data_IF_355348081461
#
_entry.id   IF_355348081461
#
_cell.length_a   1.000
_cell.length_b   1.000
_cell.length_c   1.000
_cell.angle_alpha   90.00
_cell.angle_beta   90.00
_cell.angle_gamma   90.00
#
_symmetry.space_group_name_H-M   'P 1'
#
loop_
_entity.id
_entity.type
_entity.pdbx_description
1 polymer ?
#
# COMPACT_ATOMS: atom_id res chain seq x y z
N UNK A 1 -68.17 68.87 19.51
CA UNK A 1 -68.81 67.30 18.48
C UNK A 1 -67.76 66.74 17.37
N UNK A 2 -67.71 65.27 17.44
CA UNK A 2 -66.93 64.53 16.84
C UNK A 2 -66.12 64.76 15.49
N UNK A 3 -65.04 63.76 15.42
CA UNK A 3 -64.53 62.92 15.05
C UNK A 3 -63.38 62.50 15.13
N UNK A 4 -63.54 61.08 14.42
CA UNK A 4 -62.62 60.16 14.92
C UNK A 4 -61.66 60.10 13.91
N UNK A 5 -60.64 59.74 14.03
CA UNK A 5 -59.14 58.98 13.37
C UNK A 5 -58.46 58.29 14.00
N UNK A 6 -57.76 57.34 14.35
CA UNK A 6 -56.83 56.35 15.00
C UNK A 6 -56.49 55.55 13.83
N UNK A 7 -55.78 55.45 12.90
CA UNK A 7 -55.44 53.80 12.45
C UNK A 7 -54.34 53.29 13.49
N UNK A 8 -54.06 52.01 12.59
CA UNK A 8 -52.76 51.08 13.23
C UNK A 8 -53.42 50.12 14.34
N UNK A 9 -53.65 48.87 14.34
CA UNK A 9 -52.60 47.68 14.06
C UNK A 9 -53.46 46.53 13.83
N UNK A 10 -53.15 46.08 12.62
CA UNK A 10 -53.80 44.47 12.86
C UNK A 10 -52.99 43.54 13.39
N UNK A 11 -53.67 42.75 13.85
CA UNK A 11 -53.60 41.11 14.01
C UNK A 11 -52.07 40.79 14.59
N UNK A 12 -52.34 39.90 15.74
CA UNK A 12 -52.74 38.42 15.77
C UNK A 12 -51.50 37.44 15.68
N UNK A 13 -51.41 36.25 16.49
CA UNK A 13 -50.89 35.02 16.41
C UNK A 13 -49.68 34.69 16.94
N UNK A 14 -49.63 34.08 17.67
CA UNK A 14 -49.06 32.63 18.19
C UNK A 14 -47.52 32.00 18.28
N UNK A 15 -47.40 31.78 19.43
CA UNK A 15 -45.97 31.02 19.71
C UNK A 15 -45.68 29.74 19.28
N UNK A 16 -45.11 29.31 18.79
CA UNK A 16 -44.09 28.38 18.66
C UNK A 16 -42.37 28.54 18.75
N UNK A 17 -42.02 28.37 19.90
CA UNK A 17 -40.69 27.71 20.19
C UNK A 17 -40.28 27.03 19.01
N UNK A 18 -38.83 27.25 18.01
CA UNK A 18 -38.48 26.05 17.21
C UNK A 18 -36.72 26.27 17.84
N UNK A 19 -36.29 25.58 18.53
CA UNK A 19 -34.83 24.78 18.44
C UNK A 19 -34.77 24.48 17.36
N UNK A 20 -33.31 25.37 16.68
CA UNK A 20 -33.14 24.72 15.32
C UNK A 20 -31.49 24.25 16.12
N UNK A 21 -31.47 22.60 16.29
CA UNK A 21 -30.78 21.77 16.46
C UNK A 21 -29.39 22.22 15.15
N UNK A 22 -28.24 22.30 14.93
CA UNK A 22 -27.34 22.50 14.08
C UNK A 22 -27.29 21.51 13.32
N UNK A 23 -27.35 20.76 12.98
CA UNK A 23 -27.28 19.23 12.01
C UNK A 23 -25.78 19.52 11.44
N UNK A 24 -24.39 19.09 12.48
CA UNK A 24 -23.37 19.36 12.23
C UNK A 24 -23.25 18.32 11.40
N UNK A 25 -23.35 17.70 9.88
CA UNK A 25 -22.49 17.17 8.94
C UNK A 25 -21.64 16.40 9.17
N UNK A 26 -20.67 15.72 9.98
CA UNK A 26 -19.66 15.55 10.01
C UNK A 26 -19.08 14.61 9.07
N UNK A 27 -18.52 14.84 8.18
CA UNK A 27 -17.87 14.44 6.89
C UNK A 27 -17.29 12.99 6.88
N UNK A 28 -18.33 11.99 7.38
CA UNK A 28 -17.57 10.86 8.24
C UNK A 28 -16.09 10.41 6.81
N UNK A 29 -15.26 9.88 7.10
CA UNK A 29 -14.17 9.61 6.25
C UNK A 29 -14.63 8.58 5.27
N UNK A 30 -15.00 8.74 4.17
CA UNK A 30 -14.78 7.90 3.04
C UNK A 30 -13.93 6.96 3.29
N UNK A 31 -13.83 5.68 3.49
CA UNK A 31 -13.00 4.72 3.07
C UNK A 31 -13.80 4.65 1.66
N UNK A 32 -12.77 4.72 0.80
CA UNK A 32 -12.70 4.63 -0.62
C UNK A 32 -12.49 3.62 -0.90
N UNK A 33 -13.62 2.49 -1.47
CA UNK A 33 -13.95 1.43 -1.46
C UNK A 33 -12.50 1.09 -3.05
N UNK A 34 -11.67 0.27 -2.44
CA UNK A 34 -10.90 -0.27 -3.99
C UNK A 34 -11.40 -0.23 -4.99
N UNK A 35 -11.37 -0.43 -6.53
CA UNK A 35 -11.98 -0.22 -7.38
C UNK A 35 -12.19 -2.12 -7.73
N UNK A 36 -13.36 -2.34 -8.49
CA UNK A 36 -13.59 -3.68 -8.66
C UNK A 36 -11.95 -4.44 -9.00
N UNK A 37 -11.13 -5.57 -8.77
CA UNK A 37 -10.21 -6.21 -9.12
C UNK A 37 -10.25 -6.24 -11.41
N UNK A 38 -9.29 -5.56 -11.82
CA UNK A 38 -9.10 -5.80 -13.65
C UNK A 38 -8.66 -6.55 -13.61
N UNK A 39 -8.72 -7.10 -15.19
CA UNK A 39 -8.07 -8.12 -15.93
C UNK A 39 -6.68 -8.27 -15.78
N UNK A 40 -5.74 -9.63 -15.63
CA UNK A 40 -4.39 -9.42 -15.28
C UNK A 40 -3.64 -8.54 -17.05
N UNK A 41 -2.87 -7.53 -16.69
CA UNK A 41 -1.96 -7.14 -17.20
C UNK A 41 -0.38 -6.40 -17.08
N UNK A 42 0.68 -6.51 -18.07
CA UNK A 42 1.38 -6.84 -18.27
C UNK A 42 2.32 -5.53 -17.16
N UNK A 43 3.02 -5.88 -15.83
CA UNK A 43 3.86 -4.92 -15.34
C UNK A 43 4.93 -4.00 -15.91
N UNK A 44 5.11 -3.23 -15.30
CA UNK A 44 6.20 -2.21 -15.81
C UNK A 44 7.57 -2.98 -15.59
N UNK A 45 7.88 -2.90 -14.37
CA UNK A 45 8.68 -3.64 -13.59
C UNK A 45 8.36 -5.19 -14.49
N UNK A 46 10.28 -5.44 -15.01
CA UNK A 46 9.97 -6.80 -15.12
C UNK A 46 10.37 -8.16 -14.42
N UNK A 47 10.15 -9.03 -14.63
CA UNK A 47 10.48 -10.14 -13.50
C UNK A 47 12.12 -10.32 -13.46
N UNK A 48 12.68 -10.35 -14.87
CA UNK A 48 14.20 -10.29 -14.52
C UNK A 48 14.81 -8.65 -13.91
N UNK A 49 13.84 -7.77 -13.53
CA UNK A 49 14.79 -6.57 -13.24
C UNK A 49 14.84 -7.03 -11.40
N UNK A 50 13.83 -7.79 -10.69
CA UNK A 50 13.91 -8.14 -9.43
C UNK A 50 14.46 -9.29 -9.04
N UNK A 51 14.95 -10.56 -9.93
CA UNK A 51 14.97 -11.76 -9.72
C UNK A 51 16.68 -11.27 -8.93
N UNK A 52 17.12 -12.22 -7.68
CA UNK A 52 18.52 -11.85 -7.02
C UNK A 52 18.50 -12.26 -5.88
N UNK A 53 19.40 -11.52 -5.22
CA UNK A 53 19.66 -11.58 -3.51
C UNK A 53 19.42 -10.55 -3.16
N UNK A 54 18.54 -10.41 -2.06
CA UNK A 54 17.75 -9.27 -1.58
C UNK A 54 18.27 -9.33 0.33
N UNK A 55 18.59 -8.37 0.84
CA UNK A 55 18.19 -7.82 2.52
C UNK A 55 17.01 -7.64 2.54
N UNK A 56 16.13 -8.08 3.41
CA UNK A 56 14.70 -7.89 3.81
C UNK A 56 14.83 -7.37 5.42
N UNK A 57 13.81 -6.61 5.52
CA UNK A 57 13.23 -6.04 6.72
C UNK A 57 11.53 -5.43 6.44
N UNK A 58 11.12 -5.12 7.52
CA UNK A 58 9.56 -4.69 7.32
C UNK A 58 9.40 -3.40 8.33
N UNK A 59 8.24 -2.24 7.81
CA UNK A 59 8.00 -1.11 8.79
C UNK A 59 6.44 -1.15 9.01
N UNK A 60 5.83 -0.68 10.24
CA UNK A 60 4.72 -0.31 10.07
C UNK A 60 4.59 1.37 9.87
N UNK A 61 5.81 2.01 10.64
CA UNK A 61 5.07 3.29 10.85
C UNK A 61 6.29 4.14 10.33
N UNK A 62 5.70 5.01 8.80
CA UNK A 62 6.59 5.27 7.97
C UNK A 62 8.03 5.75 8.76
N UNK A 63 8.07 6.62 9.19
CA UNK A 63 8.99 7.00 10.22
C UNK A 63 10.14 6.41 10.58
N UNK A 64 9.71 4.93 10.55
CA UNK A 64 10.77 3.62 10.60
C UNK A 64 11.22 3.13 9.38
N UNK A 65 11.05 3.85 8.24
CA UNK A 65 11.64 3.71 7.12
C UNK A 65 13.58 3.36 6.73
N UNK A 66 13.60 4.46 7.19
CA UNK A 66 15.30 4.43 7.15
C UNK A 66 15.80 3.95 7.64
N UNK A 67 15.38 3.31 8.94
CA UNK A 67 16.27 2.58 9.65
C UNK A 67 16.11 1.49 9.38
N UNK A 68 14.90 0.76 8.90
CA UNK A 68 14.46 -0.09 8.71
C UNK A 68 15.06 -0.80 7.34
N UNK A 69 15.73 0.00 6.44
CA UNK A 69 16.44 0.00 4.93
C UNK A 69 17.86 -0.10 5.24
N UNK A 70 18.37 0.38 6.35
CA UNK A 70 19.98 -0.15 7.27
C UNK A 70 19.84 -1.37 7.58
N UNK A 71 18.77 -1.95 8.57
CA UNK A 71 18.36 -3.26 8.93
C UNK A 71 18.59 -4.16 7.90
N UNK A 72 17.57 -3.94 6.72
CA UNK A 72 17.25 -4.87 5.77
C UNK A 72 19.20 -5.06 4.70
N UNK A 73 19.79 -3.62 4.39
CA UNK A 73 21.21 -4.25 3.98
C UNK A 73 21.97 -4.82 5.13
N UNK A 74 21.88 -5.02 6.37
CA UNK A 74 22.53 -5.72 7.54
C UNK A 74 22.18 -7.35 6.87
N UNK A 75 20.92 -7.69 6.80
CA UNK A 75 20.60 -9.16 6.36
C UNK A 75 21.55 -9.43 5.24
N UNK A 76 22.23 -8.75 4.45
CA UNK A 76 22.69 -9.26 2.95
C UNK A 76 23.77 -10.53 3.29
N UNK A 77 23.96 -10.85 4.58
CA UNK A 77 24.45 -12.47 5.16
C UNK A 77 23.89 -13.44 5.07
N UNK A 78 22.60 -13.44 4.97
CA UNK A 78 21.64 -14.60 4.91
C UNK A 78 20.20 -13.85 3.99
N UNK A 79 20.72 -13.65 2.67
CA UNK A 79 20.06 -13.03 1.47
C UNK A 79 18.64 -13.59 1.20
N UNK A 80 17.35 -13.17 1.33
CA UNK A 80 15.91 -13.65 0.16
C UNK A 80 16.66 -13.67 -0.89
N UNK A 81 16.51 -14.76 -1.29
CA UNK A 81 16.89 -15.14 -3.35
C UNK A 81 15.17 -14.89 -3.67
N UNK A 82 15.17 -13.81 -4.99
CA UNK A 82 13.96 -14.40 -5.77
C UNK A 82 14.52 -14.66 -6.52
N UNK A 83 13.96 -16.24 -6.88
CA UNK A 83 14.43 -16.76 -8.16
C UNK A 83 13.64 -16.38 -9.40
N UNK A 84 14.11 -16.96 -10.37
CA UNK A 84 13.44 -16.81 -12.12
C UNK A 84 12.17 -17.92 -11.91
N UNK A 85 11.07 -17.52 -12.07
CA UNK A 85 10.07 -18.87 -11.85
C UNK A 85 10.11 -19.46 -13.58
N UNK A 86 9.47 -20.76 -14.00
CA UNK A 86 10.03 -21.21 -15.04
C UNK A 86 8.44 -20.49 -16.19
N UNK A 87 7.65 -20.14 -15.34
CA UNK A 87 6.89 -19.12 -16.85
C UNK A 87 6.99 -17.72 -16.68
N UNK A 88 7.72 -17.61 -16.56
CA UNK A 88 8.55 -16.13 -16.79
C UNK A 88 8.03 -15.15 -15.13
N UNK A 89 7.43 -15.61 -14.58
CA UNK A 89 7.33 -14.97 -13.08
C UNK A 89 8.52 -15.20 -12.36
N UNK A 90 8.21 -15.01 -10.87
CA UNK A 90 9.23 -14.47 -9.48
C UNK A 90 9.00 -15.98 -8.95
N UNK A 91 9.85 -16.76 -7.71
CA UNK A 91 9.96 -17.20 -6.51
C UNK A 91 9.51 -16.76 -5.75
N UNK A 92 8.47 -16.54 -5.17
CA UNK A 92 8.57 -15.79 -3.67
C UNK A 92 7.55 -16.78 -3.00
N UNK A 93 7.72 -16.26 -1.50
CA UNK A 93 6.49 -16.49 -0.56
C UNK A 93 5.10 -15.66 -0.25
N UNK A 94 3.89 -16.19 -0.10
CA UNK A 94 3.03 -15.49 -0.35
C UNK A 94 3.02 -15.10 1.56
N UNK A 95 1.63 -14.30 1.99
CA UNK A 95 1.97 -14.09 3.37
C UNK A 95 1.67 -15.30 4.10
N UNK A 96 1.77 -15.72 5.07
CA UNK A 96 1.76 -17.35 6.01
C UNK A 96 1.95 -18.59 5.30
N UNK A 97 2.55 -18.67 3.82
CA UNK A 97 3.02 -19.77 3.36
C UNK A 97 4.87 -20.07 3.39
N UNK A 98 4.54 -21.22 3.90
CA UNK A 98 6.23 -22.05 3.69
C UNK A 98 6.44 -22.21 2.70
N UNK A 99 5.41 -22.11 2.03
CA UNK A 99 6.09 -23.04 0.18
C UNK A 99 6.27 -21.78 -0.54
N UNK A 100 7.43 -21.62 -1.39
CA UNK A 100 7.68 -21.11 -2.45
C UNK A 100 7.32 -21.06 -3.81
N UNK A 101 6.23 -20.18 -4.14
CA UNK A 101 5.73 -20.09 -4.97
C UNK A 101 5.97 -19.33 -6.58
N UNK A 102 5.80 -19.67 -8.14
CA UNK A 102 5.56 -18.48 -9.03
C UNK A 102 4.94 -17.32 -8.58
N UNK A 103 5.28 -16.07 -8.69
CA UNK A 103 4.40 -15.28 -8.86
C UNK A 103 4.66 -14.46 -9.94
N UNK A 104 3.62 -13.97 -10.48
CA UNK A 104 3.00 -12.70 -11.39
C UNK A 104 3.59 -12.03 -11.16
N UNK A 105 4.05 -10.84 -11.99
CA UNK A 105 4.28 -9.03 -12.19
C UNK A 105 2.81 -8.36 -12.78
N UNK A 106 2.15 -7.92 -12.55
CA UNK A 106 0.68 -7.31 -12.69
C UNK A 106 0.95 -6.00 -12.68
N UNK A 107 0.19 -5.09 -14.10
CA UNK A 107 0.03 -3.98 -13.99
C UNK A 107 -1.39 -3.98 -13.38
N UNK A 108 -1.75 -2.29 -13.79
CA UNK A 108 -3.15 -1.60 -13.83
C UNK A 108 -3.19 -0.76 -14.25
N UNK A 109 -4.73 -0.67 -14.89
CA UNK A 109 -5.05 0.95 -15.25
C UNK A 109 -4.33 1.83 -15.08
N UNK A 110 -4.18 2.14 -13.49
CA UNK A 110 -4.17 3.07 -12.28
C UNK A 110 -2.77 3.26 -12.69
N UNK A 111 -1.73 2.64 -13.53
CA UNK A 111 -0.36 2.50 -13.20
C UNK A 111 0.34 2.05 -11.81
N UNK A 112 -0.17 1.08 -11.29
CA UNK A 112 0.36 0.81 -10.00
C UNK A 112 0.87 -0.73 -10.88
N UNK A 113 1.97 -1.38 -9.78
CA UNK A 113 2.36 -2.83 -10.32
C UNK A 113 2.36 -3.32 -9.05
N UNK A 114 2.14 -5.06 -9.10
CA UNK A 114 1.98 -5.64 -8.16
C UNK A 114 2.91 -7.29 -8.26
N UNK A 115 2.85 -7.93 -7.16
CA UNK A 115 3.30 -9.34 -7.49
C UNK A 115 2.30 -10.14 -6.45
N UNK A 116 2.17 -11.27 -7.13
CA UNK A 116 1.08 -12.12 -6.43
C UNK A 116 0.96 -13.21 -7.37
N UNK A 117 -0.25 -13.91 -7.38
CA UNK A 117 -0.28 -14.71 -8.16
C UNK A 117 -1.03 -14.78 -9.33
N UNK A 118 -1.52 -15.32 -10.48
CA UNK A 118 -1.89 -15.30 -11.99
C UNK A 118 -3.34 -15.15 -11.45
N UNK A 119 -3.92 -14.06 -12.24
CA UNK A 119 -5.26 -13.49 -12.49
C UNK A 119 -5.13 -11.73 -12.32
N UNK A 120 -6.50 -11.72 -11.93
CA UNK A 120 -7.24 -10.41 -11.93
C UNK A 120 -5.82 -9.49 -10.58
N UNK A 121 -6.02 -8.22 -11.10
CA UNK A 121 -5.10 -7.10 -10.25
C UNK A 121 -6.16 -6.03 -9.99
N UNK A 122 -5.72 -5.42 -8.63
CA UNK A 122 -4.99 -5.74 -7.79
C UNK A 122 -6.07 -7.61 -7.58
N UNK A 123 -5.40 -8.32 -6.94
CA UNK A 123 -5.92 -9.84 -6.38
C UNK A 123 -5.88 -9.51 -4.63
N UNK A 124 -6.43 -10.20 -3.52
CA UNK A 124 -6.01 -10.14 -2.24
C UNK A 124 -5.14 -10.30 -1.62
N UNK A 125 -4.27 -11.41 -2.59
CA UNK A 125 -2.64 -12.06 -1.93
C UNK A 125 -1.57 -11.24 -3.05
N UNK A 126 -1.85 -9.93 -3.96
CA UNK A 126 -0.91 -9.02 -4.06
C UNK A 126 -0.29 -8.68 -3.44
N UNK A 127 1.00 -8.17 -3.85
CA UNK A 127 2.04 -7.35 -2.92
C UNK A 127 1.61 -5.85 -4.39
N UNK A 128 1.44 -4.91 -3.54
CA UNK A 128 2.40 -3.34 -4.37
C UNK A 128 3.38 -3.13 -4.37
N UNK A 129 3.99 -3.13 -5.38
CA UNK A 129 5.34 -2.37 -5.62
C UNK A 129 5.03 -1.03 -5.51
N UNK A 130 5.21 -0.26 -4.37
CA UNK A 130 5.24 0.83 -3.77
C UNK A 130 5.71 1.75 -4.48
N UNK A 131 7.03 1.42 -4.62
CA UNK A 131 8.66 2.07 -5.37
C UNK A 131 9.30 1.01 -5.53
N UNK A 132 10.39 0.94 -6.68
CA UNK A 132 11.53 0.67 -6.99
C UNK A 132 12.32 1.17 -8.13
N UNK A 133 13.95 1.72 -7.55
CA UNK A 133 14.36 2.19 -8.00
C UNK A 133 16.07 0.94 -8.51
N UNK A 134 15.54 -0.07 -8.96
CA UNK A 134 16.86 -1.09 -9.37
C UNK A 134 17.28 -1.73 -8.02
N UNK A 135 17.65 -0.67 -7.05
CA UNK A 135 18.82 -0.84 -5.71
C UNK A 135 17.44 -1.25 -4.39
N UNK A 136 16.36 -0.71 -4.40
CA UNK A 136 15.41 -0.63 -3.38
C UNK A 136 14.36 -0.62 -3.75
N UNK A 137 13.28 -1.73 -3.47
CA UNK A 137 12.22 -2.21 -3.51
C UNK A 137 11.30 -2.09 -2.72
N UNK A 138 10.33 -1.47 -2.44
CA UNK A 138 9.12 -1.33 -1.20
C UNK A 138 7.95 -1.96 -1.83
N UNK A 139 7.54 -2.87 -0.78
CA UNK A 139 6.18 -3.80 -0.81
C UNK A 139 5.26 -3.72 -0.28
N UNK A 140 3.67 -3.32 -0.35
CA UNK A 140 2.86 -3.46 0.69
C UNK A 140 2.08 -4.51 -0.24
N UNK A 141 1.36 -5.04 0.86
CA UNK A 141 0.22 -6.06 1.01
C UNK A 141 -1.32 -5.16 0.70
N UNK A 142 -1.63 -5.88 -0.43
CA UNK A 142 -2.77 -5.23 -0.90
C UNK A 142 -4.06 -5.62 0.17
N UNK A 143 -4.21 -6.65 0.96
CA UNK A 143 -4.77 -7.04 2.27
C UNK A 143 -4.12 -6.34 3.12
N UNK A 144 -5.16 -5.55 3.39
CA UNK A 144 -5.27 -4.43 4.99
C UNK A 144 -4.81 -5.42 6.00
N UNK A 145 -5.55 -6.52 6.27
CA UNK A 145 -5.39 -7.49 7.73
C UNK A 145 -3.38 -7.98 7.36
N UNK A 146 -2.95 -8.21 6.57
CA UNK A 146 -1.96 -9.36 6.21
C UNK A 146 -1.11 -7.62 6.16
N UNK A 147 -1.11 -6.88 5.27
CA UNK A 147 -0.46 -5.90 5.71
C UNK A 147 0.06 -5.04 7.54
N UNK A 148 -1.24 -5.23 8.13
CA UNK A 148 -1.45 -5.00 9.48
C UNK A 148 -0.34 -6.01 10.47
N UNK A 149 -0.25 -7.39 9.74
CA UNK A 149 0.28 -8.40 10.56
C UNK A 149 1.64 -8.08 10.19
N UNK A 150 2.19 -8.26 9.04
CA UNK A 150 3.30 -8.12 8.02
C UNK A 150 3.95 -6.68 8.02
N UNK A 151 2.98 -5.88 7.52
CA UNK A 151 3.86 -4.63 7.49
C UNK A 151 4.30 -4.16 5.85
N UNK A 152 4.99 -3.15 6.04
CA UNK A 152 5.39 -2.36 4.45
C UNK A 152 6.91 -3.16 4.23
N UNK A 153 6.77 -4.08 3.21
CA UNK A 153 8.07 -4.97 3.12
C UNK A 153 9.15 -4.10 2.12
N UNK A 154 10.78 -3.92 2.70
CA UNK A 154 11.77 -3.48 2.39
C UNK A 154 12.69 -4.47 1.96
N UNK A 155 13.09 -4.46 0.47
CA UNK A 155 13.97 -5.44 -0.10
C UNK A 155 15.18 -4.53 -0.70
N UNK A 156 16.33 -4.43 -0.15
CA UNK A 156 17.83 -3.87 -0.77
C UNK A 156 19.06 -5.00 -1.17
N UNK A 157 19.24 -4.27 -2.54
CA UNK A 157 19.86 -5.02 -3.34
C UNK A 157 20.73 -5.66 -2.49
N UNK A 158 21.52 -7.10 -2.29
CA UNK A 158 22.99 -7.33 -2.09
C UNK A 158 24.06 -6.83 -2.67
N UNK A 159 25.13 -6.63 -2.78
CA UNK A 159 26.27 -6.58 -3.35
C UNK A 159 26.40 -8.04 -3.65
N UNK A 160 27.10 -8.35 -5.05
CA UNK A 160 27.55 -9.44 -5.72
C UNK A 160 28.72 -9.97 -4.81
N UNK A 161 28.42 -11.20 -4.65
CA UNK A 161 29.59 -12.24 -3.29
C UNK A 161 30.80 -11.85 -3.95
N UNK A 162 31.32 -11.50 -4.77
CA UNK A 162 33.20 -11.35 -5.36
C UNK A 162 33.29 -9.56 -4.80
N UNK A 163 32.18 -8.74 -4.53
CA UNK A 163 32.34 -7.87 -3.76
C UNK A 163 32.47 -7.71 -2.68
N UNK A 164 31.65 -8.49 -2.07
CA UNK A 164 31.39 -9.00 -0.69
C UNK A 164 32.73 -9.46 0.12
N UNK A 165 33.10 -10.78 -0.87
CA UNK A 165 34.36 -11.37 -0.31
C UNK A 165 35.80 -10.07 -0.32
N UNK A 166 36.02 -9.27 -1.50
CA UNK A 166 37.31 -8.32 -1.45
C UNK A 166 37.16 -7.06 0.15
N UNK A 167 36.09 -7.05 0.28
CA UNK A 167 35.62 -5.76 1.35
C UNK A 167 35.49 -6.45 2.54
N UNK A 168 35.97 -7.50 3.08
CA UNK A 168 36.73 -7.95 4.21
C UNK A 168 37.85 -8.52 4.80
N UNK A 169 38.33 -7.34 5.65
CA UNK A 169 39.63 -7.05 6.52
C UNK A 169 40.06 -8.56 6.50
N UNK A 170 41.25 -8.78 6.11
CA UNK A 170 41.63 -10.36 6.49
C UNK A 170 42.32 -9.67 8.29
N UNK A 171 41.94 -10.56 8.93
CA UNK A 171 41.89 -10.56 10.62
C UNK A 171 43.50 -10.42 10.99
#
# INVERSE_FOLDING_TARGET
MRNRSLSWSFLAAAVSALAVSACSTTPSPQVAASAPPEPEMPARVRPTEIVGRWGYAAYHKPEDRARTEANARGQCKQPYVIGQGANGGVMMYLADSSELQELRLKGSTSGRDYIGPAGRTPGAQDREIVSFDGRVMILKYVDSEVDGRYGTGIFVRCAPRAAQASAQPSR
#
